data_IF_439750708407
#
_entry.id   IF_439750708407
#
_cell.length_a   1.000
_cell.length_b   1.000
_cell.length_c   1.000
_cell.angle_alpha   90.00
_cell.angle_beta   90.00
_cell.angle_gamma   90.00
#
_symmetry.space_group_name_H-M   'P 1'
#
loop_
_entity.id
_entity.type
_entity.pdbx_description
1 polymer ?
#
# COMPACT_ATOMS: atom_id res chain seq x y z
N UNK A 1 -5.08 3.16 -23.47
CA UNK A 1 -6.04 2.99 -22.26
C UNK A 1 -5.29 3.14 -21.01
N UNK A 2 -6.77 3.90 -19.67
CA UNK A 2 -6.06 4.21 -18.30
C UNK A 2 -5.66 2.58 -17.90
N UNK A 3 -5.74 1.53 -18.40
CA UNK A 3 -5.15 0.25 -17.80
C UNK A 3 -4.14 -0.15 -18.60
N UNK A 4 -3.85 0.28 -20.00
CA UNK A 4 -2.51 0.15 -20.13
C UNK A 4 -1.54 0.77 -20.00
N UNK A 5 -2.17 1.94 -19.65
CA UNK A 5 -0.82 3.49 -19.01
C UNK A 5 -0.25 2.52 -17.53
N UNK A 6 -1.26 1.74 -16.15
CA UNK A 6 -1.04 1.41 -15.65
C UNK A 6 -0.55 0.45 -15.61
N UNK A 7 -0.10 -0.63 -16.52
CA UNK A 7 0.70 -1.63 -16.54
C UNK A 7 1.89 -1.18 -17.27
N UNK A 8 2.10 -0.42 -18.40
CA UNK A 8 3.43 0.73 -18.53
C UNK A 8 4.27 1.07 -17.69
N UNK A 9 3.81 1.72 -16.42
CA UNK A 9 4.09 1.86 -15.29
C UNK A 9 4.62 0.93 -14.58
N UNK A 10 3.49 0.10 -14.51
CA UNK A 10 4.12 -0.87 -13.03
C UNK A 10 5.47 -2.03 -13.67
N UNK A 11 5.59 -1.72 -14.68
CA UNK A 11 6.44 -2.66 -15.80
C UNK A 11 8.28 -1.54 -15.50
N UNK A 12 8.10 -0.35 -15.31
CA UNK A 12 9.63 0.05 -15.28
C UNK A 12 10.53 -0.25 -13.75
N UNK A 13 11.42 -1.06 -14.25
CA UNK A 13 12.59 -1.14 -13.81
C UNK A 13 12.85 -0.03 -13.12
N UNK A 14 12.77 0.59 -11.63
CA UNK A 14 13.36 1.54 -11.01
C UNK A 14 14.66 1.76 -11.04
N UNK A 15 15.35 0.77 -10.70
CA UNK A 15 16.64 0.69 -11.18
C UNK A 15 17.81 1.24 -12.50
N UNK A 16 16.93 0.28 -13.27
CA UNK A 16 17.27 0.66 -14.42
C UNK A 16 17.07 2.49 -15.12
N UNK A 17 15.92 3.09 -14.22
CA UNK A 17 15.23 4.37 -14.24
C UNK A 17 15.71 5.50 -13.59
N UNK A 18 16.92 5.03 -12.87
CA UNK A 18 17.48 5.79 -11.49
C UNK A 18 17.05 6.19 -10.33
N UNK A 19 16.28 5.67 -10.18
CA UNK A 19 14.83 5.53 -9.33
C UNK A 19 15.47 4.85 -8.09
N UNK A 20 16.55 3.87 -7.68
CA UNK A 20 16.64 2.72 -6.80
C UNK A 20 16.62 2.73 -5.30
N UNK A 21 16.75 4.58 -5.27
CA UNK A 21 17.00 5.08 -4.25
C UNK A 21 15.10 5.92 -3.72
N UNK A 22 14.91 5.94 -4.54
CA UNK A 22 13.55 6.77 -4.38
C UNK A 22 12.36 6.32 -3.33
N UNK A 23 12.58 4.94 -3.24
CA UNK A 23 11.69 3.92 -2.18
C UNK A 23 12.24 2.73 -1.41
N UNK A 24 11.28 2.84 -0.47
CA UNK A 24 11.60 1.64 0.48
C UNK A 24 10.15 0.25 0.12
N UNK A 25 11.16 -0.79 -0.49
CA UNK A 25 10.03 -1.56 -1.25
C UNK A 25 9.23 -2.49 0.34
N UNK A 26 10.65 -3.09 0.96
CA UNK A 26 10.77 -4.09 2.13
C UNK A 26 9.46 -3.55 3.33
N UNK A 27 8.53 -4.54 3.32
CA UNK A 27 7.59 -3.79 4.48
C UNK A 27 6.53 -2.93 4.18
N UNK A 28 6.19 -2.63 2.84
CA UNK A 28 5.39 -1.60 2.18
C UNK A 28 4.18 -1.71 2.47
N UNK A 29 3.58 -3.02 2.33
CA UNK A 29 1.85 -3.15 3.02
C UNK A 29 1.84 -2.96 4.64
N UNK A 30 2.72 -3.34 4.97
CA UNK A 30 2.59 -3.26 7.07
C UNK A 30 2.46 -1.73 7.22
N UNK A 31 3.55 -1.01 6.54
CA UNK A 31 3.72 0.42 6.92
C UNK A 31 2.52 0.99 6.20
N UNK A 32 1.78 0.84 4.91
CA UNK A 32 0.67 1.29 4.40
C UNK A 32 -0.78 1.14 5.13
N UNK A 33 -1.04 0.26 5.90
CA UNK A 33 -1.77 -0.46 6.80
C UNK A 33 -1.54 0.02 7.48
N UNK A 34 -0.50 0.42 8.75
CA UNK A 34 -0.45 1.07 10.07
C UNK A 34 -0.50 2.61 9.54
N UNK A 35 -0.34 3.20 8.72
CA UNK A 35 -0.29 4.72 8.02
C UNK A 35 -2.17 4.84 7.89
N UNK A 36 -2.81 4.15 7.11
CA UNK A 36 -4.28 4.09 7.06
C UNK A 36 -5.21 3.72 8.17
N UNK A 37 -4.99 2.94 9.48
CA UNK A 37 -5.47 3.01 10.50
C UNK A 37 -5.25 4.58 11.21
N UNK A 38 -3.67 4.56 11.62
CA UNK A 38 -3.78 6.05 11.72
C UNK A 38 -4.28 7.42 11.29
N UNK A 39 -4.28 7.87 10.21
CA UNK A 39 -5.07 8.36 9.60
C UNK A 39 -6.57 8.39 9.06
N UNK A 40 -6.93 6.93 9.41
CA UNK A 40 -8.63 7.00 9.79
C UNK A 40 -8.55 7.52 10.77
N UNK A 41 -8.02 7.58 12.00
CA UNK A 41 -8.47 7.48 13.57
C UNK A 41 -8.19 8.94 13.80
N UNK A 42 -7.24 9.57 13.61
CA UNK A 42 -7.14 11.00 13.01
C UNK A 42 -8.20 11.47 12.46
N UNK A 43 -8.96 11.01 11.34
CA UNK A 43 -9.90 11.97 10.95
C UNK A 43 -11.92 11.17 10.61
N UNK A 44 -11.53 10.99 12.07
CA UNK A 44 -12.91 9.75 12.24
C UNK A 44 -14.08 10.68 12.89
N UNK A 45 -14.85 10.97 11.60
CA UNK A 45 -16.12 11.93 11.80
C UNK A 45 -17.31 11.96 12.33
N UNK A 46 -16.98 10.44 11.80
CA UNK A 46 -18.34 9.40 12.26
C UNK A 46 -18.21 8.05 12.67
N UNK A 47 -18.95 7.44 13.42
CA UNK A 47 -19.03 6.06 12.97
C UNK A 47 -18.86 5.35 11.79
N UNK A 48 -17.98 4.48 11.80
CA UNK A 48 -18.04 3.66 10.85
C UNK A 48 -18.24 1.80 10.73
N UNK A 49 -19.66 1.47 10.68
CA UNK A 49 -19.59 0.00 10.81
C UNK A 49 -18.45 -1.25 10.26
N UNK A 50 -17.61 -1.77 10.87
CA UNK A 50 -16.97 -2.48 10.71
C UNK A 50 -15.65 -2.35 10.03
N UNK A 51 -14.88 -1.16 10.51
CA UNK A 51 -14.15 -0.46 10.12
C UNK A 51 -12.57 -1.03 10.81
N UNK A 52 -12.73 -1.01 12.13
CA UNK A 52 -12.07 -1.64 13.11
C UNK A 52 -11.74 -3.36 12.95
N UNK A 53 -13.21 -3.67 12.60
CA UNK A 53 -13.25 -5.61 11.68
C UNK A 53 -11.90 -5.77 10.91
N UNK A 54 -12.41 -4.92 10.01
CA UNK A 54 -11.47 -4.47 8.44
C UNK A 54 -9.86 -4.34 8.87
N UNK A 55 -9.69 -3.42 9.09
CA UNK A 55 -8.48 -3.33 9.99
C UNK A 55 -7.54 -4.34 10.61
N UNK A 56 -8.41 -5.21 11.63
CA UNK A 56 -7.69 -6.10 12.46
C UNK A 56 -7.75 -7.37 10.83
N UNK A 57 -8.99 -8.06 10.20
CA UNK A 57 -8.77 -8.76 9.29
C UNK A 57 -7.41 -8.39 8.30
N UNK A 58 -7.54 -7.67 7.93
CA UNK A 58 -5.87 -6.92 6.67
C UNK A 58 -4.63 -7.49 7.78
N UNK A 59 -4.75 -7.04 8.98
CA UNK A 59 -3.68 -7.15 9.56
C UNK A 59 -3.08 -8.85 9.86
N UNK A 60 -4.11 -9.13 9.89
CA UNK A 60 -3.83 -10.73 10.40
C UNK A 60 -3.91 -11.89 8.98
N UNK A 61 -3.71 -11.32 8.18
CA UNK A 61 -3.79 -11.75 6.38
C UNK A 61 -3.12 -11.12 5.76
N UNK A 62 -2.27 -9.89 6.13
CA UNK A 62 -1.36 -9.31 5.09
C UNK A 62 -0.12 -10.42 4.57
N UNK A 63 -0.64 -10.23 2.70
CA UNK A 63 0.17 -10.62 2.01
C UNK A 63 1.65 -10.37 2.06
N UNK A 64 2.71 -11.48 1.70
CA UNK A 64 3.73 -11.18 1.73
C UNK A 64 4.04 -10.37 -0.30
N UNK A 65 4.27 -8.89 0.40
CA UNK A 65 4.66 -8.36 -0.38
C UNK A 65 5.75 -8.84 -2.01
N UNK A 66 5.12 -9.18 -3.33
CA UNK A 66 5.77 -9.65 -4.75
C UNK A 66 7.36 -8.63 -4.44
N UNK A 67 8.49 -9.18 -5.43
CA UNK A 67 9.55 -8.05 -6.01
C UNK A 67 9.03 -6.58 -6.08
N UNK A 68 9.47 -5.79 -5.94
CA UNK A 68 9.56 -4.78 -6.89
C UNK A 68 9.71 -4.85 -7.80
N UNK A 69 8.26 -4.81 -9.26
CA UNK A 69 9.00 -5.02 -10.84
C UNK A 69 9.50 -4.07 -11.14
#
# INVERSE_FOLDING_TARGET
SLVDTLVDLHAVDPEAAGLGDFGHPDGFLERQLRRWAKQLDASRSRELPGIDQLQEALAARLPRSPAPT
#
